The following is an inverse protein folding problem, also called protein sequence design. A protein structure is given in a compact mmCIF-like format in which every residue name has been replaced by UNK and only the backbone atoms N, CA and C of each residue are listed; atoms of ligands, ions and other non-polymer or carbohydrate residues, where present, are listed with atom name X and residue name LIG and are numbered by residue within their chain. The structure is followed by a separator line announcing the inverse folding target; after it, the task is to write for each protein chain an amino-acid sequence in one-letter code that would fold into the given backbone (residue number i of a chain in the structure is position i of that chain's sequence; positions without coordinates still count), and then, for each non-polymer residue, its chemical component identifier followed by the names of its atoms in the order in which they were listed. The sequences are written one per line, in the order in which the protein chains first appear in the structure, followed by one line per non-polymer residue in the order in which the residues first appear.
data_IF_308433907606
#
_entry.id   IF_308433907606
#
_cell.length_a   1.000
_cell.length_b   1.000
_cell.length_c   1.000
_cell.angle_alpha   90.00
_cell.angle_beta   90.00
_cell.angle_gamma   90.00
#
_symmetry.space_group_name_H-M   'P 1'
#
loop_
_entity.id
_entity.type
_entity.pdbx_description
1 polymer ?
#
# COMPACT_ATOMS: atom_id res chain seq x y z
N UNK A 1 4.55 1.80 -9.55
CA UNK A 1 3.91 1.21 -8.07
C UNK A 1 2.96 2.13 -7.43
N UNK A 2 1.89 1.34 -7.16
CA UNK A 2 0.82 2.22 -5.72
C UNK A 2 1.12 2.65 -4.43
N UNK A 3 0.57 3.28 -4.10
CA UNK A 3 1.02 3.65 -2.62
C UNK A 3 -0.56 3.81 -1.40
N UNK A 4 -0.23 3.43 -0.42
CA UNK A 4 -1.43 3.71 0.49
C UNK A 4 -0.64 4.15 1.35
N UNK A 5 -1.89 5.17 2.49
CA UNK A 5 -0.69 5.80 3.77
C UNK A 5 -2.10 5.50 4.73
N UNK A 6 -1.19 4.73 6.13
CA UNK A 6 -1.83 4.66 6.79
C UNK A 6 -1.65 5.51 8.57
N UNK A 7 -2.66 5.79 8.75
CA UNK A 7 -2.76 7.24 10.03
C UNK A 7 -3.52 6.99 11.10
N UNK A 8 -2.66 6.82 12.09
CA UNK A 8 -2.88 6.15 13.50
C UNK A 8 -2.38 4.64 14.36
N UNK A 9 -3.11 4.29 14.79
CA UNK A 9 -2.90 3.00 16.58
C UNK A 9 -3.32 1.75 15.59
N UNK A 10 -4.02 1.45 14.63
CA UNK A 10 -4.59 0.39 14.65
C UNK A 10 -3.90 -0.29 13.47
N UNK A 11 -2.91 -0.49 13.36
CA UNK A 11 -1.77 -0.70 12.34
C UNK A 11 -2.36 -2.40 11.56
N UNK A 12 -2.95 -3.01 12.28
CA UNK A 12 -3.29 -4.19 11.86
C UNK A 12 -4.57 -4.04 10.79
N UNK A 13 -5.55 -3.57 11.04
CA UNK A 13 -6.62 -3.74 10.05
C UNK A 13 -6.56 -2.55 9.27
N UNK A 14 -5.75 -1.42 8.98
CA UNK A 14 -5.50 -0.86 8.43
C UNK A 14 -4.63 -1.07 7.13
N UNK A 15 -3.21 -2.03 7.50
CA UNK A 15 -2.70 -2.51 6.46
C UNK A 15 -3.29 -3.54 5.57
N UNK A 16 -4.40 -4.33 6.38
CA UNK A 16 -5.14 -5.25 5.36
C UNK A 16 -6.16 -4.54 4.48
N UNK A 17 -6.87 -3.65 5.24
CA UNK A 17 -7.55 -2.30 4.17
C UNK A 17 -6.62 -2.10 2.86
N UNK A 18 -5.77 -1.42 3.03
CA UNK A 18 -4.98 -0.45 2.30
C UNK A 18 -4.45 -1.41 0.93
N UNK A 19 -4.36 -2.80 1.45
CA UNK A 19 -3.42 -3.69 0.73
C UNK A 19 -4.73 -4.42 -0.27
N UNK A 20 -5.96 -4.53 0.44
CA UNK A 20 -6.81 -4.81 -0.08
C UNK A 20 -7.30 -3.78 -1.61
N UNK A 21 -7.46 -2.29 -1.24
CA UNK A 21 -7.78 -1.58 -2.12
C UNK A 21 -6.47 -0.86 -3.25
N UNK A 22 -5.18 -1.59 -2.73
CA UNK A 22 -4.88 -1.34 -3.48
C UNK A 22 -4.67 -2.38 -5.17
N UNK A 23 -5.07 -3.79 -4.12
CA UNK A 23 -5.25 -4.70 -5.36
C UNK A 23 -6.12 -4.84 -6.00
N UNK A 24 -7.27 -4.32 -5.59
CA UNK A 24 -8.78 -3.78 -6.40
C UNK A 24 -8.34 -2.94 -7.36
N UNK A 25 -7.82 -1.86 -7.15
CA UNK A 25 -7.08 -0.96 -7.78
C UNK A 25 -6.16 -1.65 -9.27
N UNK A 26 -5.76 -2.53 -8.59
CA UNK A 26 -4.11 -3.24 -9.61
C UNK A 26 -5.37 -3.86 -10.81
N UNK A 27 -5.78 -4.70 -10.14
CA UNK A 27 -7.14 -5.32 -11.19
C UNK A 27 -7.97 -4.55 -12.08
N UNK A 28 -8.55 -3.06 -11.40
CA UNK A 28 -9.31 -2.65 -12.24
C UNK A 28 -8.33 -1.70 -13.63
N UNK A 29 -6.81 -1.84 -12.98
CA UNK A 29 -5.91 -1.13 -13.94
C UNK A 29 -5.24 -2.37 -15.00
N UNK A 30 -5.26 -3.53 -15.11
CA UNK A 30 -4.74 -4.26 -15.54
C UNK A 30 -3.55 -4.63 -15.05
N UNK A 31 -3.32 -4.56 -13.94
CA UNK A 31 -1.78 -4.51 -12.99
C UNK A 31 -2.06 -5.71 -12.22
N UNK A 32 -0.73 -6.27 -11.80
CA UNK A 32 -0.78 -7.34 -10.95
C UNK A 32 0.01 -6.40 -10.24
N UNK A 33 0.20 -6.94 -8.49
CA UNK A 33 1.18 -6.75 -7.37
C UNK A 33 2.62 -7.53 -7.59
N UNK A 34 3.48 -7.58 -7.61
CA UNK A 34 4.34 -8.40 -7.61
C UNK A 34 5.44 -8.05 -6.05
N UNK A 35 6.22 -9.32 -5.73
CA UNK A 35 6.90 -8.92 -4.60
C UNK A 35 8.32 -8.10 -4.91
N UNK A 36 8.89 -7.18 -3.91
CA UNK A 36 8.68 -7.35 -2.44
C UNK A 36 7.60 -5.79 -2.86
N UNK A 37 6.73 -5.81 -1.46
CA UNK A 37 6.12 -4.53 -0.60
C UNK A 37 6.80 -3.63 0.34
N UNK A 38 7.07 -2.55 0.56
CA UNK A 38 7.72 -1.90 1.63
C UNK A 38 6.17 -1.19 2.58
N UNK A 39 6.84 -1.27 3.72
CA UNK A 39 6.39 -0.12 5.16
C UNK A 39 7.62 0.76 5.55
N UNK A 40 6.96 1.97 5.21
CA UNK A 40 7.87 2.92 5.04
C UNK A 40 7.46 3.97 6.64
N UNK A 41 7.74 3.39 7.59
CA UNK A 41 8.02 4.23 8.93
C UNK A 41 7.84 5.80 9.25
N UNK A 42 6.89 6.74 8.91
CA UNK A 42 7.38 7.71 9.07
C UNK A 42 7.21 8.61 10.60
N UNK A 43 8.34 9.51 11.15
CA UNK A 43 7.91 10.08 12.48
C UNK A 43 8.55 11.82 11.89
N UNK A 44 7.77 12.55 11.94
CA UNK A 44 8.10 14.49 12.02
C UNK A 44 7.55 14.85 13.22
N UNK A 45 7.49 15.64 13.63
CA UNK A 45 7.16 16.85 14.62
C UNK A 45 6.00 15.88 15.74
N UNK A 46 6.31 14.57 16.40
CA UNK A 46 5.02 13.74 17.07
C UNK A 46 4.26 13.73 16.10
N UNK A 47 4.36 13.32 14.78
CA UNK A 47 3.29 12.75 13.83
C UNK A 47 4.07 11.50 13.59
N UNK A 48 3.26 10.45 13.63
CA UNK A 48 3.42 9.16 12.95
C UNK A 48 2.25 8.70 11.37
N UNK A 49 3.26 8.49 10.58
CA UNK A 49 2.12 7.45 10.07
C UNK A 49 3.41 6.43 8.91
N UNK A 50 2.41 5.42 8.46
CA UNK A 50 3.21 4.12 7.70
C UNK A 50 2.92 4.54 6.16
N UNK A 51 3.46 4.29 5.53
CA UNK A 51 3.23 4.44 3.67
C UNK A 51 3.66 3.23 3.50
N UNK A 52 2.43 2.19 2.77
CA UNK A 52 3.21 1.22 1.78
C UNK A 52 2.94 1.44 0.49
N UNK A 53 4.17 0.57 0.02
CA UNK A 53 4.23 0.73 -1.29
C UNK A 53 4.40 -0.72 -2.17
N UNK A 54 3.78 -0.57 -3.14
CA UNK A 54 3.22 -2.27 -3.81
C UNK A 54 3.87 -1.85 -5.22
N UNK A 55 5.04 -2.75 -5.39
CA UNK A 55 5.38 -2.71 -6.86
C UNK A 55 4.20 -3.30 -7.59
N UNK A 56 3.87 -2.84 -8.91
CA UNK A 56 2.59 -3.55 -9.70
C UNK A 56 3.56 -3.32 -10.85
N UNK A 57 3.45 -4.44 -11.91
CA UNK A 57 3.66 -4.70 -13.19
C UNK A 57 2.00 -4.81 -13.79
N UNK A 58 2.13 -4.14 -15.26
CA UNK A 58 1.35 -4.62 -16.48
C UNK A 58 1.13 -6.02 -16.77
N UNK A 59 -0.38 -6.63 -16.53
CA UNK A 59 -0.29 -8.14 -16.88
C UNK A 59 -0.80 -7.23 -18.77
N UNK A 60 -0.12 -8.15 -19.10
CA UNK A 60 -0.30 -8.36 -21.00
C UNK A 60 -1.89 -8.36 -21.22
N UNK A 61 -2.60 -7.94 -21.85
CA UNK A 61 -3.65 -8.15 -22.17
C UNK A 61 -3.76 -8.91 -23.57
#
# INVERSE_FOLDING_TARGET
MLHARMIGNDYEQEEVKALNEIEEHAKENHLRKIPPYYHIINEINDYYWVDIKVKVMETRG
#
